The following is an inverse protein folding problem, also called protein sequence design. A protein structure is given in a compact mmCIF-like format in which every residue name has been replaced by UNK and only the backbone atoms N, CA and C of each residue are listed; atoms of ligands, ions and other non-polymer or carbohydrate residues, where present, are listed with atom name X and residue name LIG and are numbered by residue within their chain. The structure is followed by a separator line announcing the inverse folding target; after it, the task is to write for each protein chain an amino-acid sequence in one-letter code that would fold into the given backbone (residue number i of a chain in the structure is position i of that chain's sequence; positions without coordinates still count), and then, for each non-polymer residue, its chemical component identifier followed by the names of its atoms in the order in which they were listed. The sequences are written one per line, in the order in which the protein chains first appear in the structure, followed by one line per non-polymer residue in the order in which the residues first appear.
data_IF_783982900345
#
_entry.id   IF_783982900345
#
_cell.length_a   1.000
_cell.length_b   1.000
_cell.length_c   1.000
_cell.angle_alpha   90.00
_cell.angle_beta   90.00
_cell.angle_gamma   90.00
#
_symmetry.space_group_name_H-M   'P 1'
#
loop_
_entity.id
_entity.type
_entity.pdbx_description
1 polymer ?
#
# COMPACT_ATOMS: atom_id res chain seq x y z
N UNK A 1 4.45 -20.05 -17.13
CA UNK A 1 5.45 -19.39 -16.42
C UNK A 1 5.16 -18.88 -15.35
N UNK A 2 4.97 -19.36 -13.91
CA UNK A 2 4.05 -18.69 -13.39
C UNK A 2 4.60 -17.27 -12.43
N UNK A 3 3.70 -15.94 -12.22
CA UNK A 3 4.27 -15.13 -12.13
C UNK A 3 4.43 -15.65 -10.49
N UNK A 4 3.93 -16.44 -9.49
CA UNK A 4 3.76 -16.59 -7.96
C UNK A 4 5.61 -16.34 -7.60
N UNK A 5 6.46 -17.09 -8.30
CA UNK A 5 7.98 -17.45 -7.95
C UNK A 5 8.55 -15.85 -7.18
N UNK A 6 8.40 -14.90 -8.00
CA UNK A 6 8.61 -13.77 -7.83
C UNK A 6 8.19 -12.68 -7.23
N UNK A 7 6.85 -12.93 -6.52
CA UNK A 7 5.60 -12.19 -5.86
C UNK A 7 5.75 -12.37 -4.85
N UNK A 8 5.91 -11.29 -3.34
CA UNK A 8 5.91 -11.82 -2.28
C UNK A 8 3.93 -12.08 -1.79
N UNK A 9 4.31 -13.52 -1.48
CA UNK A 9 2.22 -13.70 -0.65
C UNK A 9 2.00 -12.52 0.02
N UNK A 10 1.02 -12.14 0.06
CA UNK A 10 0.26 -10.99 0.52
C UNK A 10 0.00 -11.37 1.96
N UNK A 11 -0.19 -12.98 2.52
CA UNK A 11 -0.33 -13.29 3.91
C UNK A 11 1.17 -12.81 4.74
N UNK A 12 2.39 -13.43 3.84
CA UNK A 12 3.34 -12.75 4.78
C UNK A 12 3.83 -11.14 4.33
N UNK A 13 3.40 -10.50 3.49
CA UNK A 13 3.08 -9.25 3.73
C UNK A 13 2.50 -8.60 5.05
N UNK A 14 1.12 -8.62 5.12
CA UNK A 14 0.38 -8.39 6.31
C UNK A 14 0.72 -8.94 7.41
N UNK A 15 1.59 -10.02 7.75
CA UNK A 15 2.15 -10.46 8.80
C UNK A 15 3.15 -9.56 9.01
N UNK A 16 4.11 -9.24 8.09
CA UNK A 16 5.37 -8.61 8.76
C UNK A 16 5.03 -7.43 8.85
N UNK A 17 3.82 -6.33 8.28
CA UNK A 17 3.21 -5.52 8.90
C UNK A 17 2.54 -4.76 9.86
N UNK A 18 1.61 -6.40 10.42
CA UNK A 18 1.73 -6.49 11.68
C UNK A 18 2.76 -6.48 12.66
N UNK A 19 3.41 -6.85 12.54
CA UNK A 19 4.36 -7.64 13.54
C UNK A 19 5.05 -6.13 13.46
N UNK A 20 6.19 -5.66 12.58
CA UNK A 20 7.07 -4.59 12.54
C UNK A 20 6.23 -2.90 12.80
N UNK A 21 4.71 -3.23 12.57
CA UNK A 21 4.30 -1.27 12.44
C UNK A 21 2.64 -2.05 13.10
N UNK A 22 2.65 -2.66 14.37
CA UNK A 22 1.57 -2.79 14.89
C UNK A 22 0.44 -1.35 15.10
N UNK A 23 -0.56 -1.38 14.05
CA UNK A 23 -2.04 -0.24 14.08
C UNK A 23 -1.17 1.28 13.71
N UNK A 24 0.31 0.73 13.05
CA UNK A 24 0.57 2.19 12.49
C UNK A 24 0.98 2.16 11.05
N UNK A 25 0.52 1.31 10.26
CA UNK A 25 0.72 1.22 8.91
C UNK A 25 -0.64 1.41 7.81
N UNK A 26 -1.13 1.88 6.70
CA UNK A 26 -1.74 2.02 5.71
C UNK A 26 -1.17 1.63 4.43
N UNK A 27 -1.68 0.93 3.62
CA UNK A 27 -1.18 0.30 2.48
C UNK A 27 -1.91 1.27 1.40
N UNK A 28 -1.16 1.51 0.33
CA UNK A 28 -1.74 2.28 -0.95
C UNK A 28 -1.24 1.51 -1.96
N UNK A 29 -2.23 0.96 -2.90
CA UNK A 29 -2.64 0.05 -3.53
C UNK A 29 -2.27 0.88 -4.87
N UNK A 30 -1.38 1.44 -6.01
CA UNK A 30 -1.38 2.35 -6.57
C UNK A 30 -1.89 1.56 -7.93
N UNK A 31 -2.57 0.47 -8.31
CA UNK A 31 -2.35 -0.25 -9.15
C UNK A 31 -4.17 -0.49 -9.60
N UNK A 32 -4.26 0.15 -11.37
CA UNK A 32 -6.17 0.31 -11.27
C UNK A 32 -6.15 -0.98 -11.69
N UNK A 33 -5.42 -2.24 -12.00
CA UNK A 33 -5.84 -3.66 -12.91
C UNK A 33 -5.95 -3.88 -11.51
N UNK A 34 -5.39 -4.63 -10.62
CA UNK A 34 -5.17 -5.61 -9.25
C UNK A 34 -5.58 -5.16 -7.98
N UNK A 35 -6.75 -5.12 -7.73
CA UNK A 35 -7.00 -5.05 -6.09
C UNK A 35 -6.83 -6.22 -5.18
N UNK A 36 -6.87 -5.99 -3.81
CA UNK A 36 -6.39 -7.06 -2.87
C UNK A 36 -7.39 -7.39 -2.14
N UNK A 37 -8.56 -8.25 -1.27
CA UNK A 37 -8.72 -8.38 -0.19
C UNK A 37 -8.44 -7.16 0.73
N UNK A 38 -9.90 -6.28 0.93
CA UNK A 38 -9.01 -5.50 2.22
C UNK A 38 -9.22 -5.64 3.45
N UNK A 39 -9.60 -7.11 3.67
CA UNK A 39 -9.17 -7.93 5.09
C UNK A 39 -8.04 -8.17 5.43
N UNK A 40 -7.10 -8.46 4.73
CA UNK A 40 -5.58 -8.74 4.91
C UNK A 40 -4.84 -7.90 5.43
N UNK A 41 -5.07 -6.24 5.59
CA UNK A 41 -4.95 -5.37 6.28
C UNK A 41 -5.31 -4.81 6.62
N UNK A 42 -6.71 -5.26 7.78
CA UNK A 42 -7.92 -4.32 8.50
C UNK A 42 -8.75 -3.24 7.95
N UNK A 43 -8.86 -3.40 6.94
CA UNK A 43 -9.52 -2.19 5.83
C UNK A 43 -8.40 -0.80 5.81
N UNK A 44 -7.12 -0.52 6.10
CA UNK A 44 -6.15 0.20 6.04
C UNK A 44 -5.43 0.16 4.88
N UNK A 45 -5.97 -0.26 3.90
CA UNK A 45 -6.16 -0.58 2.22
C UNK A 45 -6.37 1.63 1.25
N UNK A 46 -5.48 2.03 0.79
CA UNK A 46 -6.34 3.43 -0.26
C UNK A 46 -6.01 2.66 -1.10
N UNK A 47 -6.71 2.44 -2.83
CA UNK A 47 -6.42 2.63 -3.92
C UNK A 47 -6.60 3.78 -4.48
N UNK A 48 -5.46 3.66 -5.13
CA UNK A 48 -4.72 4.97 -6.07
C UNK A 48 -5.09 4.27 -7.43
N UNK A 49 -6.00 4.88 -8.56
CA UNK A 49 -6.22 3.60 -10.02
C UNK A 49 -4.75 4.18 -10.70
N UNK A 50 -3.58 3.84 -10.75
CA UNK A 50 -2.57 4.33 -11.84
C UNK A 50 -2.86 2.90 -12.40
N UNK A 51 -2.90 3.55 -14.11
CA UNK A 51 -2.58 2.65 -14.99
C UNK A 51 -1.36 2.45 -15.37
N UNK A 52 -0.84 1.38 -15.37
CA UNK A 52 0.67 0.74 -15.82
C UNK A 52 1.00 1.72 -17.03
N UNK A 53 2.32 2.27 -16.99
CA UNK A 53 2.89 3.54 -17.73
C UNK A 53 2.25 4.48 -17.81
N UNK A 54 1.50 5.18 -17.06
CA UNK A 54 0.70 6.48 -16.94
C UNK A 54 1.09 6.96 -15.77
N UNK A 55 0.89 8.42 -15.86
CA UNK A 55 1.78 9.32 -14.85
C UNK A 55 0.33 9.45 -13.89
N UNK A 56 0.13 9.31 -12.23
CA UNK A 56 -1.65 9.76 -11.91
C UNK A 56 -1.76 11.01 -12.58
N UNK A 57 -2.69 11.48 -12.45
CA UNK A 57 -3.61 12.44 -12.57
C UNK A 57 -2.84 14.25 -11.06
N UNK A 58 -3.02 15.56 -11.74
CA UNK A 58 -2.06 16.34 -10.44
C UNK A 58 -3.66 16.07 -9.00
N UNK A 59 -4.78 15.68 -9.46
CA UNK A 59 -5.62 15.34 -8.10
C UNK A 59 -5.21 14.35 -7.65
N UNK A 60 -5.03 13.12 -7.93
CA UNK A 60 -4.56 12.01 -7.28
C UNK A 60 -3.36 12.07 -6.53
N UNK A 61 -2.20 12.98 -7.08
CA UNK A 61 -1.07 12.94 -6.61
C UNK A 61 -1.42 13.77 -5.34
N UNK A 62 -2.19 15.40 -5.50
CA UNK A 62 -2.48 16.14 -4.08
C UNK A 62 -3.36 15.41 -3.52
N UNK A 63 -4.20 14.39 -3.61
CA UNK A 63 -5.05 13.48 -2.69
C UNK A 63 -3.97 12.06 -1.39
N UNK A 64 -3.01 11.80 -2.37
CA UNK A 64 -2.25 10.56 -2.28
C UNK A 64 -0.96 11.57 -0.86
N UNK A 65 -0.69 13.14 -1.56
CA UNK A 65 0.39 13.58 -0.74
C UNK A 65 -0.22 13.93 0.56
N UNK A 66 -1.81 14.53 0.47
CA UNK A 66 -2.45 15.15 1.57
C UNK A 66 -2.58 13.66 2.43
N UNK A 67 -3.01 12.46 2.12
CA UNK A 67 -3.76 10.98 2.89
C UNK A 67 -1.99 10.91 3.52
N UNK A 68 -1.10 10.84 2.55
CA UNK A 68 0.79 10.68 3.61
C UNK A 68 0.62 12.07 4.24
N UNK A 69 -0.01 13.15 4.37
CA UNK A 69 0.60 14.06 5.55
C UNK A 69 -0.28 13.72 6.48
N UNK A 70 -1.05 13.23 6.41
CA UNK A 70 -2.15 13.03 7.97
C UNK A 70 -1.40 11.83 8.61
N UNK A 71 -1.02 10.75 7.74
CA UNK A 71 -0.49 9.46 8.55
C UNK A 71 1.24 10.28 8.78
N UNK A 72 1.60 10.78 8.12
CA UNK A 72 3.10 11.24 9.37
C UNK A 72 2.68 12.21 10.47
N UNK A 73 1.81 13.17 10.41
CA UNK A 73 1.47 13.60 11.51
C UNK A 73 1.03 13.13 12.90
N UNK A 74 0.56 11.67 13.19
CA UNK A 74 0.79 11.13 14.24
C UNK A 74 2.49 10.65 14.73
N UNK A 75 2.45 10.87 15.79
CA UNK A 75 4.21 10.90 16.07
C UNK A 75 4.54 9.62 16.17
N UNK A 76 4.10 8.59 16.58
CA UNK A 76 4.41 7.38 16.23
C UNK A 76 4.63 6.48 15.13
N UNK A 77 4.50 7.38 13.97
CA UNK A 77 4.62 6.21 12.54
C UNK A 77 6.01 7.07 11.95
N UNK A 78 7.25 7.06 12.70
CA UNK A 78 8.34 7.09 11.88
C UNK A 78 9.33 6.17 11.46
N UNK A 79 8.84 5.08 11.26
CA UNK A 79 8.90 3.83 10.40
C UNK A 79 7.81 3.77 8.89
N UNK A 80 8.35 4.26 8.09
CA UNK A 80 7.45 4.32 6.54
C UNK A 80 8.63 3.05 6.18
N UNK A 81 8.17 2.21 5.78
CA UNK A 81 9.40 1.59 4.70
C UNK A 81 7.98 1.09 3.77
N UNK A 82 8.20 2.33 2.41
CA UNK A 82 7.71 1.83 1.42
C UNK A 82 8.10 1.06 0.52
N UNK A 83 7.57 0.06 0.57
CA UNK A 83 7.80 -1.97 0.08
C UNK A 83 6.96 -1.68 -1.62
N UNK A 84 7.69 -1.21 -2.89
CA UNK A 84 7.28 -1.70 -4.18
C UNK A 84 6.86 -2.70 -4.43
N UNK A 85 5.61 -3.20 -3.95
CA UNK A 85 5.28 -4.63 -4.08
C UNK A 85 3.63 -4.37 -4.47
N UNK A 86 3.67 -5.08 -5.35
CA UNK A 86 2.22 -6.20 -5.88
C UNK A 86 2.26 -7.27 -5.17
N UNK A 87 1.48 -7.47 -4.25
CA UNK A 87 1.35 -8.28 -3.57
C UNK A 87 0.16 -9.63 -4.35
N UNK A 88 0.17 -10.92 -4.11
CA UNK A 88 -0.43 -11.60 -4.98
C UNK A 88 -1.37 -12.08 -3.45
#
# INVERSE_FOLDING_TARGET
MSQALYRNPIKEAAIFLDTNLPDHYRVYNLCSQKGYDPLFFHYRVQRVMIDDHNVPSLDDMLNYTASLRECHCHPLQRRQRCGKGQWQ
#
